data_IF_411571826831
#
_entry.id   IF_411571826831
#
_cell.length_a   1.000
_cell.length_b   1.000
_cell.length_c   1.000
_cell.angle_alpha   90.00
_cell.angle_beta   90.00
_cell.angle_gamma   90.00
#
_symmetry.space_group_name_H-M   'P 1'
#
loop_
_entity.id
_entity.type
_entity.pdbx_description
1 polymer ?
#
# COMPACT_ATOMS: atom_id res chain seq x y z
N UNK A 1 -48.50 -16.27 48.52
CA UNK A 1 -49.48 -17.55 47.77
C UNK A 1 -48.76 -17.72 46.55
N UNK A 2 -48.48 -19.43 46.45
CA UNK A 2 -47.52 -19.67 45.26
C UNK A 2 -48.46 -19.50 43.71
N UNK A 3 -47.49 -19.66 43.02
CA UNK A 3 -47.92 -20.63 41.48
C UNK A 3 -46.96 -20.58 40.37
N UNK A 4 -46.67 -21.61 40.51
CA UNK A 4 -45.83 -22.17 39.55
C UNK A 4 -46.18 -23.79 39.03
N UNK A 5 -46.16 -24.79 37.79
CA UNK A 5 -45.93 -24.60 36.52
C UNK A 5 -46.74 -25.27 35.69
N UNK A 6 -46.20 -25.98 34.50
CA UNK A 6 -45.88 -27.30 34.20
C UNK A 6 -44.24 -26.61 33.28
N UNK A 7 -43.49 -27.13 32.86
CA UNK A 7 -43.05 -29.17 32.23
C UNK A 7 -43.12 -29.45 31.02
N UNK A 8 -41.76 -29.87 30.62
CA UNK A 8 -42.11 -30.57 29.61
C UNK A 8 -40.54 -30.22 28.44
N UNK A 9 -39.52 -30.94 28.50
CA UNK A 9 -39.57 -32.33 27.97
C UNK A 9 -38.49 -32.34 26.98
N UNK A 10 -37.66 -32.63 26.10
CA UNK A 10 -37.23 -34.28 26.86
C UNK A 10 -35.57 -34.13 26.00
N UNK A 11 -34.46 -35.18 26.80
CA UNK A 11 -33.45 -35.28 26.48
C UNK A 11 -32.86 -36.10 25.18
N UNK A 12 -32.04 -35.92 24.65
CA UNK A 12 -31.18 -36.61 23.53
C UNK A 12 -29.95 -37.48 23.63
N UNK A 13 -30.12 -38.47 24.59
CA UNK A 13 -28.75 -38.49 24.89
C UNK A 13 -28.35 -40.31 23.77
N UNK A 14 -27.43 -40.57 23.11
CA UNK A 14 -26.88 -41.31 22.30
C UNK A 14 -26.31 -41.95 21.62
N UNK A 15 -24.96 -42.78 21.92
CA UNK A 15 -23.38 -42.67 21.25
C UNK A 15 -23.38 -43.55 19.82
N UNK A 16 -22.50 -43.81 19.32
CA UNK A 16 -21.81 -45.19 18.54
C UNK A 16 -20.57 -44.49 18.10
N UNK A 17 -19.95 -44.70 18.13
CA UNK A 17 -18.11 -45.46 17.49
C UNK A 17 -18.83 -46.98 17.23
N UNK A 18 -18.19 -47.93 16.18
CA UNK A 18 -16.98 -48.09 16.34
C UNK A 18 -15.86 -47.81 15.48
N UNK A 19 -14.58 -48.18 15.52
CA UNK A 19 -13.34 -48.72 15.77
C UNK A 19 -12.79 -49.14 13.89
N UNK A 20 -11.96 -48.35 13.89
CA UNK A 20 -10.53 -48.54 12.33
C UNK A 20 -9.50 -48.34 13.13
N UNK A 21 -9.15 -49.50 13.21
CA UNK A 21 -7.32 -49.94 14.51
C UNK A 21 -6.22 -49.81 12.91
N UNK A 22 -5.23 -49.47 12.84
CA UNK A 22 -4.12 -49.82 12.03
C UNK A 22 -3.53 -48.48 11.99
N UNK A 23 -2.33 -48.09 12.20
CA UNK A 23 -1.24 -48.38 12.10
C UNK A 23 -0.02 -47.98 10.93
N UNK A 24 0.61 -47.48 11.96
CA UNK A 24 2.33 -47.56 11.41
C UNK A 24 2.66 -46.09 9.60
N UNK A 25 3.59 -45.34 10.32
CA UNK A 25 4.81 -44.76 9.88
C UNK A 25 5.40 -45.47 8.75
N UNK A 26 4.68 -44.28 8.02
CA UNK A 26 5.90 -43.63 6.21
C UNK A 26 6.50 -42.28 6.46
N UNK A 27 7.82 -42.03 6.71
CA UNK A 27 8.77 -41.03 6.90
C UNK A 27 8.42 -41.31 5.39
N UNK A 28 8.18 -40.26 4.70
CA UNK A 28 8.26 -39.62 3.32
C UNK A 28 8.10 -38.27 3.13
N UNK A 29 9.66 -37.93 3.07
CA UNK A 29 9.91 -36.30 2.84
C UNK A 29 8.53 -35.65 2.15
N UNK A 30 8.02 -34.48 2.59
CA UNK A 30 7.77 -33.36 1.65
C UNK A 30 8.25 -32.73 1.17
N UNK A 31 8.94 -33.05 -0.14
CA UNK A 31 9.63 -31.94 -1.18
C UNK A 31 9.26 -30.48 -0.91
N UNK A 32 10.14 -29.52 -0.91
CA UNK A 32 10.41 -27.79 -0.71
C UNK A 32 10.17 -27.88 -2.24
N UNK A 33 9.29 -28.25 -2.73
CA UNK A 33 8.94 -27.88 -4.23
C UNK A 33 7.77 -27.52 -4.54
N UNK A 34 7.43 -25.88 -4.97
CA UNK A 34 6.04 -25.28 -4.95
C UNK A 34 6.17 -23.87 -4.09
N UNK A 35 6.91 -22.86 -4.02
CA UNK A 35 7.03 -21.57 -4.31
C UNK A 35 7.26 -21.45 -5.32
N UNK A 36 7.24 -21.22 -6.60
CA UNK A 36 7.28 -20.19 -8.04
C UNK A 36 5.47 -19.90 -8.32
N UNK A 37 4.82 -19.12 -8.04
CA UNK A 37 3.82 -18.44 -9.20
C UNK A 37 3.68 -16.99 -8.26
N UNK A 38 4.05 -16.43 -7.96
CA UNK A 38 4.13 -15.20 -7.68
C UNK A 38 3.86 -14.58 -9.32
N UNK A 39 2.86 -13.88 -9.62
CA UNK A 39 2.65 -13.24 -10.75
C UNK A 39 3.73 -11.71 -10.44
N UNK A 40 4.58 -11.77 -11.55
CA UNK A 40 5.81 -10.81 -11.84
C UNK A 40 5.07 -9.78 -11.80
N UNK A 41 5.76 -9.11 -10.91
CA UNK A 41 5.74 -7.50 -10.79
C UNK A 41 6.61 -6.55 -11.60
N UNK A 42 7.18 -7.56 -12.66
CA UNK A 42 8.40 -7.07 -13.68
C UNK A 42 8.03 -6.56 -14.74
N UNK A 43 7.00 -6.56 -15.37
CA UNK A 43 6.69 -6.31 -17.05
C UNK A 43 6.58 -4.47 -17.04
N UNK A 44 5.71 -4.14 -15.84
CA UNK A 44 5.89 -2.79 -16.11
C UNK A 44 7.04 -1.87 -15.33
N UNK A 45 7.97 -2.70 -14.35
CA UNK A 45 9.72 -2.14 -14.58
C UNK A 45 10.30 -2.16 -15.75
N UNK A 46 10.02 -2.69 -16.25
CA UNK A 46 10.91 -2.91 -18.01
C UNK A 46 10.75 -2.09 -18.76
N UNK A 47 9.31 -1.36 -19.26
CA UNK A 47 8.83 -0.26 -20.27
C UNK A 47 9.56 0.88 -19.04
N UNK A 48 9.99 1.08 -18.11
CA UNK A 48 10.51 2.47 -17.34
C UNK A 48 11.95 2.19 -17.58
N UNK A 49 12.63 0.56 -17.97
CA UNK A 49 14.01 0.70 -18.64
C UNK A 49 14.12 0.94 -20.00
N UNK A 50 13.22 0.53 -20.73
CA UNK A 50 13.34 1.00 -22.12
C UNK A 50 13.71 2.17 -22.25
N UNK A 51 12.70 3.23 -21.53
CA UNK A 51 13.03 4.81 -21.76
C UNK A 51 14.46 5.38 -21.24
N UNK A 52 14.92 4.79 -20.75
CA UNK A 52 16.48 4.94 -20.79
C UNK A 52 17.67 4.21 -21.92
N UNK A 53 17.01 3.90 -22.85
CA UNK A 53 18.37 3.00 -23.41
C UNK A 53 18.44 3.09 -24.74
N UNK A 54 17.32 4.11 -25.17
CA UNK A 54 17.51 4.17 -26.27
C UNK A 54 18.31 5.96 -26.80
N UNK A 55 19.73 5.60 -26.37
CA UNK A 55 20.67 6.45 -27.05
C UNK A 55 22.00 5.29 -26.98
N UNK A 56 21.93 4.70 -28.07
CA UNK A 56 23.39 3.51 -28.89
C UNK A 56 23.51 4.09 -30.02
N UNK A 57 24.30 4.77 -30.82
CA UNK A 57 24.97 5.26 -31.59
C UNK A 57 25.15 6.42 -32.12
N UNK A 58 26.07 7.10 -31.81
CA UNK A 58 26.47 8.16 -33.13
C UNK A 58 26.94 9.44 -32.77
N UNK A 59 27.75 10.07 -32.26
CA UNK A 59 28.69 11.05 -32.60
C UNK A 59 28.96 11.89 -31.06
N UNK A 60 30.29 11.46 -30.62
CA UNK A 60 30.94 12.78 -30.02
C UNK A 60 31.79 13.89 -30.63
N UNK A 61 30.89 14.82 -31.25
CA UNK A 61 31.39 16.29 -31.44
C UNK A 61 32.17 16.78 -30.61
N UNK A 62 33.22 16.34 -31.02
CA UNK A 62 34.76 16.70 -29.75
C UNK A 62 34.16 18.15 -30.32
N UNK A 63 33.74 18.93 -29.35
CA UNK A 63 33.51 20.91 -29.15
C UNK A 63 35.49 21.13 -28.67
N UNK A 64 35.97 20.83 -29.05
CA UNK A 64 37.59 21.80 -28.70
C UNK A 64 36.82 23.38 -29.35
N UNK A 65 36.24 23.63 -28.53
CA UNK A 65 35.73 25.46 -28.11
C UNK A 65 36.76 25.78 -27.20
N UNK A 66 37.50 26.79 -28.14
CA UNK A 66 38.42 27.52 -27.27
C UNK A 66 38.27 28.40 -26.05
N UNK A 67 39.06 28.67 -25.58
CA UNK A 67 39.45 29.36 -24.13
C UNK A 67 39.54 30.76 -24.41
N UNK A 68 38.62 31.44 -24.99
CA UNK A 68 38.81 33.20 -25.18
C UNK A 68 37.94 33.75 -24.04
N UNK A 69 38.30 34.57 -23.17
CA UNK A 69 38.11 35.13 -22.39
C UNK A 69 36.65 35.82 -21.69
N UNK A 70 36.88 35.93 -20.48
CA UNK A 70 36.24 36.97 -19.69
C UNK A 70 34.21 37.32 -19.99
N UNK A 71 33.74 36.37 -19.58
CA UNK A 71 32.57 36.97 -19.05
C UNK A 71 32.29 36.96 -18.02
N UNK A 72 31.31 38.04 -16.89
CA UNK A 72 31.07 37.86 -15.79
C UNK A 72 29.79 36.87 -15.41
N UNK A 73 30.24 36.28 -14.22
CA UNK A 73 29.27 35.46 -13.25
C UNK A 73 27.94 35.15 -13.61
N UNK A 74 28.13 33.74 -14.68
CA UNK A 74 26.76 32.89 -14.20
C UNK A 74 26.40 32.61 -12.87
N UNK A 75 26.12 33.20 -12.41
CA UNK A 75 24.91 32.77 -11.41
C UNK A 75 24.79 31.13 -11.09
N UNK A 76 24.98 30.47 -10.64
CA UNK A 76 24.61 28.85 -10.69
C UNK A 76 23.04 29.22 -10.45
N UNK A 77 21.98 29.16 -10.99
CA UNK A 77 20.55 30.05 -10.83
C UNK A 77 19.93 28.25 -10.24
N UNK A 78 20.53 28.19 -9.26
CA UNK A 78 19.47 27.05 -8.50
C UNK A 78 17.99 27.08 -8.95
N UNK A 79 17.41 26.26 -9.54
CA UNK A 79 16.08 25.72 -10.08
C UNK A 79 15.01 26.61 -9.00
N UNK A 80 14.31 27.11 -9.24
CA UNK A 80 13.21 27.84 -8.70
C UNK A 80 12.40 26.67 -7.80
N UNK A 81 12.59 26.55 -6.39
CA UNK A 81 12.09 25.09 -5.59
C UNK A 81 10.84 24.67 -6.13
N UNK A 82 11.15 23.67 -6.50
CA UNK A 82 9.49 22.74 -7.18
C UNK A 82 8.34 23.42 -5.71
N UNK A 83 7.05 24.07 -6.71
CA UNK A 83 5.80 24.01 -5.66
C UNK A 83 5.59 22.89 -4.98
N UNK A 84 5.69 22.81 -3.64
CA UNK A 84 5.63 21.77 -2.89
C UNK A 84 4.83 22.69 -1.54
N UNK A 85 4.18 21.73 -0.67
CA UNK A 85 3.31 22.02 -0.02
C UNK A 85 3.12 20.72 0.99
N UNK A 86 2.90 21.28 1.87
CA UNK A 86 2.71 20.01 2.86
C UNK A 86 0.94 20.07 3.93
N UNK A 87 0.35 19.10 3.70
CA UNK A 87 -0.62 18.68 5.10
C UNK A 87 -0.51 18.00 6.02
N UNK A 88 -0.60 18.31 6.78
CA UNK A 88 -0.64 17.69 8.61
C UNK A 88 -2.42 17.30 8.49
N UNK A 89 -1.86 16.13 8.99
CA UNK A 89 -3.38 15.22 9.12
C UNK A 89 -3.95 15.58 8.33
N UNK A 90 -3.69 14.87 6.89
CA UNK A 90 -4.68 15.08 5.96
C UNK A 90 -5.86 14.77 5.96
N UNK A 91 -6.58 15.24 5.60
CA UNK A 91 -8.01 14.85 5.72
C UNK A 91 -8.92 14.93 4.61
N UNK A 92 -9.69 13.75 3.92
CA UNK A 92 -10.57 13.61 2.76
C UNK A 92 -12.53 13.69 3.33
N UNK A 93 -13.40 14.79 2.86
CA UNK A 93 -13.96 14.76 3.75
C UNK A 93 -14.41 14.71 5.49
N UNK A 94 -13.83 15.71 5.64
CA UNK A 94 -13.81 15.92 6.91
C UNK A 94 -12.65 14.42 7.77
N UNK A 95 -12.52 13.54 7.17
CA UNK A 95 -11.96 11.97 8.05
C UNK A 95 -10.75 12.29 7.57
N UNK A 96 -10.16 11.91 8.59
CA UNK A 96 -8.45 11.40 8.21
C UNK A 96 -8.09 10.90 7.04
N UNK A 97 -7.30 10.45 6.48
CA UNK A 97 -6.54 10.37 5.31
C UNK A 97 -6.13 9.18 5.86
N UNK A 98 -6.14 7.50 5.46
CA UNK A 98 -5.89 6.05 5.95
C UNK A 98 -4.48 6.12 5.35
N UNK A 99 -3.95 5.06 5.87
CA UNK A 99 -2.16 5.10 5.23
C UNK A 99 -2.48 4.04 3.76
N UNK A 100 -3.50 3.57 3.37
CA UNK A 100 -3.86 2.70 2.61
C UNK A 100 -4.72 3.22 1.44
N UNK A 101 -4.67 2.94 0.05
CA UNK A 101 -5.67 3.66 -0.84
C UNK A 101 -7.20 2.82 -1.00
N UNK A 102 -7.59 2.05 -0.72
CA UNK A 102 -8.21 1.04 -0.55
C UNK A 102 -8.49 -0.28 0.24
N UNK A 103 -9.51 -0.99 0.11
CA UNK A 103 -9.54 -2.39 1.18
C UNK A 103 -10.39 -3.43 -0.01
N UNK A 104 -9.73 -4.80 -0.07
CA UNK A 104 -10.35 -5.93 -0.45
C UNK A 104 -11.28 -6.39 0.12
N UNK A 105 -12.46 -6.52 0.30
CA UNK A 105 -13.05 -7.61 0.78
C UNK A 105 -12.76 -8.96 0.61
N UNK A 106 -12.16 -9.39 -0.66
CA UNK A 106 -12.46 -10.96 -0.91
C UNK A 106 -10.93 -11.58 -0.38
N UNK A 107 -10.38 -10.43 -0.18
CA UNK A 107 -8.61 -11.00 -0.44
C UNK A 107 -8.31 -10.84 1.15
N UNK A 108 -7.51 -11.83 1.79
CA UNK A 108 -7.24 -12.19 3.59
C UNK A 108 -6.41 -11.81 4.13
N UNK A 109 -6.10 -11.38 5.45
CA UNK A 109 -4.71 -10.92 5.70
C UNK A 109 -4.12 -9.27 5.30
N UNK A 110 -3.21 -9.41 5.75
CA UNK A 110 -2.32 -8.28 5.30
C UNK A 110 -2.46 -7.98 3.54
N UNK A 111 -2.66 -8.74 2.89
CA UNK A 111 -2.97 -8.42 0.86
C UNK A 111 -4.85 -7.47 0.78
N UNK A 112 -5.32 -8.04 2.19
CA UNK A 112 -6.51 -6.87 1.97
C UNK A 112 -7.25 -5.53 1.64
N UNK A 113 -5.73 -4.47 2.46
CA UNK A 113 -5.20 -3.47 1.98
C UNK A 113 -4.30 -3.47 1.32
N UNK A 114 -4.74 -2.13 -0.03
CA UNK A 114 -4.81 -1.70 -1.23
C UNK A 114 -3.56 -0.09 -1.25
N UNK A 115 -2.85 -0.21 -2.01
CA UNK A 115 -1.85 1.47 -2.71
C UNK A 115 -1.53 2.15 -1.21
N UNK A 116 -0.94 1.01 -0.25
CA UNK A 116 -0.27 1.75 0.98
C UNK A 116 0.94 2.42 0.40
N UNK A 117 1.16 3.48 1.54
CA UNK A 117 2.03 4.59 1.38
C UNK A 117 1.98 5.22 0.22
N UNK A 118 3.52 5.37 -0.35
CA UNK A 118 2.93 6.11 -1.40
C UNK A 118 2.06 6.28 -2.50
N UNK A 119 1.91 5.05 -3.07
CA UNK A 119 0.45 4.78 -3.89
C UNK A 119 -0.56 6.19 -3.42
N UNK A 120 -1.09 5.54 -1.90
CA UNK A 120 -2.30 6.49 -1.54
C UNK A 120 -1.73 7.91 -1.12
N UNK A 121 -0.89 8.19 -0.85
CA UNK A 121 0.08 9.70 -0.89
C UNK A 121 -0.43 10.58 -1.89
N UNK A 122 0.53 9.87 -3.22
CA UNK A 122 0.32 10.63 -4.48
C UNK A 122 -1.49 10.81 -4.92
N UNK A 123 -2.30 9.58 -4.67
CA UNK A 123 -3.76 9.56 -4.60
C UNK A 123 -4.04 11.07 -4.12
N UNK A 124 -3.81 11.42 -2.74
CA UNK A 124 -4.36 12.29 -2.19
C UNK A 124 -3.58 13.53 -2.53
N UNK A 125 -2.26 13.42 -3.01
CA UNK A 125 -1.84 14.92 -4.11
C UNK A 125 -2.57 14.87 -5.33
N UNK A 126 -3.17 13.86 -5.91
CA UNK A 126 -3.78 14.45 -7.02
C UNK A 126 -5.20 15.06 -7.08
N UNK A 127 -5.44 14.55 -5.69
CA UNK A 127 -6.87 15.15 -5.16
C UNK A 127 -7.31 16.71 -5.23
N UNK A 128 -5.94 17.11 -4.66
CA UNK A 128 -5.76 18.63 -4.62
C UNK A 128 -5.07 19.12 -5.41
N UNK A 129 -4.76 18.57 -6.69
CA UNK A 129 -4.24 19.50 -7.83
C UNK A 129 -2.49 19.56 -7.99
N UNK A 130 -1.50 18.42 -7.42
CA UNK A 130 -0.62 18.41 -7.00
C UNK A 130 -0.36 16.73 -8.21
N UNK A 131 1.14 17.03 -8.54
CA UNK A 131 1.05 15.95 -9.50
C UNK A 131 1.54 14.09 -8.58
N UNK A 132 2.13 14.23 -7.17
CA UNK A 132 2.73 13.69 -6.73
C UNK A 132 3.53 13.99 -5.25
N UNK A 133 3.17 13.13 -4.27
CA UNK A 133 3.87 13.03 -2.77
C UNK A 133 5.56 12.71 -3.04
N UNK A 134 6.07 14.20 -1.93
CA UNK A 134 7.57 14.03 -2.11
C UNK A 134 8.24 13.68 -1.06
N UNK A 135 7.52 13.32 0.14
CA UNK A 135 7.76 13.05 1.19
C UNK A 135 6.34 12.89 2.01
N UNK A 136 6.11 11.55 2.72
CA UNK A 136 5.04 11.41 3.86
C UNK A 136 5.58 10.46 4.96
N UNK A 137 4.61 10.86 6.32
CA UNK A 137 4.85 10.12 7.45
C UNK A 137 3.83 9.03 7.49
N UNK A 138 3.89 7.95 8.59
CA UNK A 138 2.42 7.10 9.10
C UNK A 138 2.45 7.39 10.38
N UNK A 139 1.24 7.27 10.85
CA UNK A 139 0.54 7.75 12.02
C UNK A 139 -0.15 5.92 12.58
N UNK A 140 0.55 5.28 13.13
CA UNK A 140 0.63 3.79 13.14
C UNK A 140 -0.94 3.81 14.87
N UNK A 141 -1.61 2.63 14.39
CA UNK A 141 -2.47 2.54 15.21
C UNK A 141 -3.24 3.75 16.06
N UNK A 142 -4.04 4.19 15.38
CA UNK A 142 -4.62 5.83 16.02
C UNK A 142 -6.04 4.92 15.98
N UNK A 143 -6.80 5.35 16.89
CA UNK A 143 -7.97 5.27 17.40
C UNK A 143 -9.07 5.99 16.79
N UNK A 144 -8.89 7.05 15.53
CA UNK A 144 -9.62 7.78 14.87
C UNK A 144 -9.99 7.31 13.52
N UNK A 145 -11.42 7.56 13.08
CA UNK A 145 -11.77 6.88 11.87
C UNK A 145 -10.89 7.83 10.75
N UNK A 146 -10.92 6.41 9.80
CA UNK A 146 -10.01 7.11 8.76
C UNK A 146 -10.79 6.46 7.47
N UNK A 147 -10.14 7.57 5.91
CA UNK A 147 -11.10 7.07 5.11
C UNK A 147 -10.26 6.14 3.97
N UNK A 148 -10.15 5.71 3.32
CA UNK A 148 -9.25 4.86 2.09
C UNK A 148 -9.83 6.43 0.96
N UNK A 149 -8.78 6.68 -0.02
CA UNK A 149 -8.83 8.27 -0.69
C UNK A 149 -9.55 7.63 -2.23
N UNK A 150 -9.18 6.05 -2.66
CA UNK A 150 -9.54 5.38 -3.93
C UNK A 150 -11.36 5.42 -3.78
N UNK A 151 -11.54 4.57 -2.55
CA UNK A 151 -12.93 4.57 -2.63
C UNK A 151 -13.90 5.49 -1.99
N UNK A 152 -13.25 6.39 -1.52
CA UNK A 152 -13.99 7.31 -0.36
C UNK A 152 -15.07 7.06 0.55
N UNK A 153 -14.23 5.56 1.42
CA UNK A 153 -15.26 4.57 2.10
C UNK A 153 -14.11 4.39 3.87
N UNK A 154 -15.22 4.87 4.88
CA UNK A 154 -14.53 4.45 6.03
C UNK A 154 -13.71 3.48 6.13
N UNK A 155 -12.87 3.38 6.71
CA UNK A 155 -11.53 2.39 7.47
C UNK A 155 -12.69 1.33 8.39
N UNK A 156 -13.57 0.85 8.28
CA UNK A 156 -14.15 0.07 9.67
C UNK A 156 -13.52 -1.45 9.72
N UNK A 157 -12.43 -1.53 9.09
CA UNK A 157 -11.91 -3.17 9.18
C UNK A 157 -11.36 -3.88 10.24
N UNK A 158 -10.35 -2.36 10.88
CA UNK A 158 -9.45 -2.62 11.96
C UNK A 158 -9.95 -1.73 13.21
N UNK A 159 -9.85 -2.27 14.57
CA UNK A 159 -9.84 -1.28 15.38
C UNK A 159 -8.77 -0.24 15.73
N UNK A 160 -7.63 -0.46 15.04
CA UNK A 160 -6.50 0.41 14.81
C UNK A 160 -5.91 0.40 13.59
N UNK A 161 -6.06 2.06 13.22
CA UNK A 161 -6.36 2.31 12.02
C UNK A 161 -4.83 2.68 11.60
N UNK A 162 -4.24 2.85 10.47
CA UNK A 162 -3.02 3.95 10.10
C UNK A 162 -3.33 4.95 9.04
N UNK A 163 -2.93 6.04 9.66
CA UNK A 163 -3.28 7.01 9.06
C UNK A 163 -1.65 7.97 8.73
N UNK A 164 -2.07 8.56 7.50
CA UNK A 164 -1.01 9.73 7.40
C UNK A 164 -0.69 10.60 8.79
N UNK A 165 0.82 11.28 9.24
CA UNK A 165 0.78 12.25 10.00
C UNK A 165 1.13 13.59 9.19
N UNK A 166 1.72 13.57 8.00
CA UNK A 166 1.69 14.23 7.38
C UNK A 166 1.96 13.78 5.54
N UNK A 167 1.27 14.56 4.75
CA UNK A 167 2.02 14.32 3.07
C UNK A 167 2.49 15.97 2.67
N UNK A 168 3.49 15.64 1.98
CA UNK A 168 4.23 16.09 1.22
C UNK A 168 4.01 16.32 -0.59
N UNK A 169 3.23 17.75 -0.79
CA UNK A 169 3.24 17.38 -2.58
C UNK A 169 3.69 18.19 -3.47
N UNK A 170 4.35 17.62 -4.50
CA UNK A 170 5.02 18.51 -5.54
C UNK A 170 4.24 18.59 -6.73
N UNK A 171 4.15 19.92 -7.55
CA UNK A 171 3.61 20.06 -8.79
C UNK A 171 5.09 19.39 -9.87
#
# INVERSE_FOLDING_TARGET
MAAAPPSGGMEGVGPRQPSGLGGNVGLGGISTEGMEDLPKYDEEIAKCKRFLLEFEDGEVVNIEGGEDDRGPGVDSGALPPAATETWRMPRVSDVRLDWCSAFDKDAKGPAAYLGCGQPAADAFCRSVGYASASNFKKDEQIEDETMFIDQRTLNTHTPKKDAFRFITCMK
#
